data_IF_064808269643
#
_entry.id   IF_064808269643
#
_cell.length_a   1.000
_cell.length_b   1.000
_cell.length_c   1.000
_cell.angle_alpha   90.00
_cell.angle_beta   90.00
_cell.angle_gamma   90.00
#
_symmetry.space_group_name_H-M   'P 1'
#
loop_
_entity.id
_entity.type
_entity.pdbx_description
1 polymer ?
#
# COMPACT_ATOMS: atom_id res chain seq x y z
N UNK A 1 9.56 -58.45 -26.56
CA UNK A 1 9.74 -56.73 -27.14
C UNK A 1 8.90 -55.90 -26.42
N UNK A 2 9.65 -55.24 -24.96
CA UNK A 2 8.49 -54.54 -24.07
C UNK A 2 8.88 -52.92 -25.02
N UNK A 3 7.79 -52.50 -24.98
CA UNK A 3 7.58 -51.13 -25.15
C UNK A 3 7.63 -50.07 -24.30
N UNK A 4 8.56 -49.56 -23.78
CA UNK A 4 8.34 -48.43 -22.83
C UNK A 4 7.40 -47.02 -23.59
N UNK A 5 6.66 -46.87 -22.92
CA UNK A 5 6.22 -45.48 -23.03
C UNK A 5 6.81 -44.46 -21.85
N UNK A 6 7.48 -43.90 -22.69
CA UNK A 6 7.61 -42.46 -21.86
C UNK A 6 6.20 -41.85 -22.34
N UNK A 7 6.01 -41.17 -20.97
CA UNK A 7 5.36 -39.88 -20.48
C UNK A 7 5.86 -39.05 -20.59
N UNK A 8 5.72 -38.10 -21.90
CA UNK A 8 5.89 -36.52 -21.30
C UNK A 8 5.01 -35.83 -20.18
N UNK A 9 5.38 -35.77 -18.92
CA UNK A 9 4.22 -34.78 -17.94
C UNK A 9 4.92 -33.62 -18.52
N UNK A 10 3.97 -32.79 -18.92
CA UNK A 10 3.90 -31.24 -19.24
C UNK A 10 3.55 -31.09 -18.15
N UNK A 11 4.41 -30.67 -17.26
CA UNK A 11 4.20 -29.22 -15.89
C UNK A 11 4.36 -28.08 -16.63
N UNK A 12 2.59 -27.84 -16.58
CA UNK A 12 2.25 -26.26 -16.66
C UNK A 12 2.49 -25.68 -15.31
N UNK A 13 3.57 -24.79 -15.48
CA UNK A 13 3.81 -23.86 -14.73
C UNK A 13 2.28 -23.06 -14.23
N UNK A 14 1.32 -23.03 -13.59
CA UNK A 14 0.39 -22.15 -13.07
C UNK A 14 1.02 -20.61 -13.35
N UNK A 15 0.03 -19.62 -13.66
CA UNK A 15 0.62 -18.15 -12.91
C UNK A 15 1.27 -18.38 -11.72
N UNK A 16 1.79 -18.36 -10.91
CA UNK A 16 1.52 -17.58 -9.53
C UNK A 16 0.81 -16.60 -9.50
N UNK A 17 0.11 -16.45 -8.84
CA UNK A 17 -1.34 -15.59 -8.00
C UNK A 17 0.19 -15.03 -6.77
N UNK A 18 0.79 -13.75 -7.28
CA UNK A 18 2.13 -13.14 -6.85
C UNK A 18 1.29 -12.87 -5.38
N UNK A 19 1.75 -13.45 -4.60
CA UNK A 19 2.08 -13.11 -3.14
C UNK A 19 3.26 -12.06 -3.60
N UNK A 20 3.17 -10.53 -2.73
CA UNK A 20 3.65 -9.59 -3.24
C UNK A 20 5.36 -9.63 -2.83
N UNK A 21 6.42 -10.16 -3.58
CA UNK A 21 7.76 -10.44 -3.60
C UNK A 21 8.26 -9.95 -2.16
N UNK A 22 8.95 -10.60 -1.73
CA UNK A 22 9.66 -10.69 0.08
C UNK A 22 10.68 -9.79 -0.62
N UNK A 23 11.28 -9.14 -1.83
CA UNK A 23 12.70 -8.45 -2.01
C UNK A 23 11.38 -6.74 -2.40
N UNK A 24 10.28 -6.96 -2.90
CA UNK A 24 9.49 -5.45 -2.73
C UNK A 24 9.22 -5.08 -1.41
N UNK A 25 8.27 -6.11 -0.72
CA UNK A 25 8.14 -5.62 0.61
C UNK A 25 9.35 -5.42 1.59
N UNK A 26 10.44 -5.65 1.61
CA UNK A 26 11.73 -5.29 2.05
C UNK A 26 11.92 -4.03 1.84
N UNK A 27 12.28 -3.49 0.11
CA UNK A 27 12.40 -2.55 -0.07
C UNK A 27 11.50 -1.46 0.08
N UNK A 28 9.98 -1.62 0.28
CA UNK A 28 9.04 -0.38 0.38
C UNK A 28 9.14 -0.11 1.83
N UNK A 29 8.95 -1.27 2.95
CA UNK A 29 9.42 -1.60 4.27
C UNK A 29 10.42 -0.34 4.69
N UNK A 30 12.04 0.08 3.95
CA UNK A 30 12.80 0.56 4.21
C UNK A 30 12.60 1.97 3.59
N UNK A 31 11.92 1.81 3.13
CA UNK A 31 11.53 3.24 2.25
C UNK A 31 10.92 3.96 3.08
N UNK A 32 9.65 3.28 3.51
CA UNK A 32 8.60 3.97 4.09
C UNK A 32 9.28 3.75 5.88
N UNK A 33 9.93 3.71 5.89
CA UNK A 33 10.95 3.56 7.74
C UNK A 33 11.61 4.98 7.28
N UNK A 34 11.80 5.35 6.78
CA UNK A 34 12.60 6.82 6.42
C UNK A 34 11.93 7.98 6.03
N UNK A 35 10.58 7.77 5.47
CA UNK A 35 9.77 9.06 4.66
C UNK A 35 9.26 8.94 5.86
N UNK A 36 7.84 8.02 6.27
CA UNK A 36 6.88 8.31 7.03
C UNK A 36 7.35 9.24 8.20
N UNK A 37 8.37 9.44 8.95
CA UNK A 37 8.55 10.28 9.99
C UNK A 37 8.88 12.13 8.98
N UNK A 38 9.42 12.13 7.47
CA UNK A 38 9.38 13.41 7.16
C UNK A 38 8.05 13.68 6.74
N UNK A 39 6.79 12.91 6.42
CA UNK A 39 5.66 13.04 5.70
C UNK A 39 4.91 13.20 7.22
N UNK A 40 4.91 12.74 8.31
CA UNK A 40 4.50 13.02 9.10
C UNK A 40 4.55 15.02 9.94
N UNK A 41 6.02 14.56 9.99
CA UNK A 41 6.74 15.93 10.21
C UNK A 41 6.68 17.62 9.60
N UNK A 42 6.14 17.03 7.99
CA UNK A 42 5.68 18.08 6.75
C UNK A 42 3.77 18.33 7.03
N UNK A 43 3.14 17.47 7.73
CA UNK A 43 1.99 16.96 7.76
C UNK A 43 1.39 16.86 6.06
N UNK A 44 2.17 16.10 5.30
CA UNK A 44 1.97 16.55 3.78
C UNK A 44 2.10 14.61 3.53
N UNK A 45 1.12 14.30 2.56
CA UNK A 45 1.37 13.14 1.90
C UNK A 45 3.10 13.55 0.87
N UNK A 46 3.26 12.13 0.72
CA UNK A 46 4.59 12.11 -0.17
C UNK A 46 4.35 10.46 -0.89
N UNK A 47 4.32 10.53 -2.28
CA UNK A 47 3.83 9.15 -2.71
C UNK A 47 5.11 8.79 -3.75
N UNK A 48 4.64 7.86 -3.92
CA UNK A 48 6.00 7.51 -5.59
C UNK A 48 5.64 5.44 -6.40
N UNK A 49 6.41 5.19 -6.86
CA UNK A 49 6.09 3.95 -7.75
C UNK A 49 7.26 2.93 -6.87
N UNK A 50 6.68 2.17 -6.81
CA UNK A 50 8.07 1.04 -6.76
C UNK A 50 8.60 0.82 -8.20
N UNK A 51 9.73 0.38 -8.72
CA UNK A 51 9.54 0.29 -10.40
C UNK A 51 10.60 -0.77 -10.32
N UNK A 52 10.43 -1.51 -11.99
CA UNK A 52 11.32 -2.84 -12.39
C UNK A 52 12.18 -1.34 -13.28
N UNK A 53 13.70 -1.35 -12.68
CA UNK A 53 14.28 -0.99 -13.82
C UNK A 53 14.51 -1.54 -15.65
N UNK A 54 15.26 -1.49 -16.48
CA UNK A 54 15.71 -2.39 -17.38
C UNK A 54 16.43 -3.48 -17.05
N UNK A 55 17.34 -3.53 -16.40
CA UNK A 55 18.25 -4.27 -15.92
C UNK A 55 17.44 -5.46 -15.54
N UNK A 56 16.24 -5.27 -14.64
CA UNK A 56 15.29 -6.41 -14.04
C UNK A 56 15.29 -5.61 -12.49
N UNK A 57 15.73 -5.14 -12.23
CA UNK A 57 16.20 -4.43 -10.71
C UNK A 57 15.03 -3.87 -10.47
N UNK A 58 14.83 -3.96 -8.83
CA UNK A 58 13.64 -3.12 -8.22
C UNK A 58 14.34 -1.86 -7.63
N UNK A 59 13.39 -1.00 -7.61
CA UNK A 59 13.94 0.30 -7.25
C UNK A 59 12.84 1.43 -6.73
N UNK A 60 12.73 1.94 -5.56
CA UNK A 60 11.99 3.20 -5.31
C UNK A 60 12.15 4.32 -6.37
N UNK A 61 11.17 4.63 -6.93
CA UNK A 61 10.86 5.58 -8.60
C UNK A 61 10.85 7.20 -7.54
N UNK A 62 11.17 8.04 -7.90
CA UNK A 62 10.88 9.65 -8.15
C UNK A 62 9.62 9.94 -6.68
N UNK A 63 10.05 10.60 -5.52
CA UNK A 63 8.93 11.01 -4.75
C UNK A 63 8.46 11.81 -5.17
N UNK A 64 7.26 12.55 -5.30
CA UNK A 64 6.44 13.43 -5.20
C UNK A 64 5.27 13.79 -3.80
N UNK A 65 5.90 14.98 -3.43
CA UNK A 65 4.90 15.95 -2.46
C UNK A 65 3.65 16.10 -2.93
N UNK A 66 3.05 16.31 -1.72
CA UNK A 66 1.34 17.19 -2.14
C UNK A 66 0.69 17.99 -1.06
N UNK A 67 -0.16 17.76 -0.15
CA UNK A 67 -1.05 18.24 0.55
C UNK A 67 -1.71 17.65 1.93
N UNK A 68 -2.38 17.46 2.36
CA UNK A 68 -2.35 17.13 4.00
C UNK A 68 -2.93 15.46 3.67
N UNK A 69 -3.89 15.38 2.37
CA UNK A 69 -4.58 14.27 2.27
C UNK A 69 -4.34 13.78 1.10
N UNK A 70 -3.38 14.33 0.00
CA UNK A 70 -3.25 14.21 -1.55
C UNK A 70 -1.58 14.19 -1.74
N UNK A 71 -1.53 13.37 -2.96
CA UNK A 71 -0.04 13.88 -3.40
C UNK A 71 -0.04 13.91 -4.66
N UNK A 72 1.34 13.95 -5.04
CA UNK A 72 1.27 13.49 -6.96
C UNK A 72 2.60 12.62 -7.53
N UNK A 73 1.82 11.91 -8.36
CA UNK A 73 2.78 10.79 -8.34
C UNK A 73 4.03 11.35 -8.77
N UNK A 74 5.30 10.57 -8.40
CA UNK A 74 6.31 11.26 -9.45
C UNK A 74 6.42 10.87 -10.98
N UNK A 75 7.09 11.14 -11.81
CA UNK A 75 7.78 10.87 -13.02
C UNK A 75 8.36 9.04 -12.98
N UNK A 76 7.92 8.75 -13.87
CA UNK A 76 8.48 7.51 -14.24
C UNK A 76 9.24 6.92 -15.33
N UNK A 77 10.73 6.93 -14.94
CA UNK A 77 11.29 6.95 -16.35
C UNK A 77 11.65 6.22 -17.47
N UNK A 78 12.02 6.50 -18.58
CA UNK A 78 11.45 5.69 -19.61
C UNK A 78 12.25 4.32 -19.34
N UNK A 79 11.49 3.48 -19.93
CA UNK A 79 12.22 2.09 -19.99
C UNK A 79 11.92 1.52 -18.25
N UNK A 80 11.35 1.77 -17.62
CA UNK A 80 11.14 1.51 -16.35
C UNK A 80 9.55 0.75 -16.44
N UNK A 81 9.21 -0.61 -15.69
CA UNK A 81 7.90 -0.84 -15.27
C UNK A 81 7.16 -0.48 -14.24
N UNK A 82 5.77 0.02 -13.81
CA UNK A 82 5.67 0.47 -12.59
C UNK A 82 4.83 -1.02 -11.88
N UNK A 83 5.48 -1.67 -10.52
CA UNK A 83 5.72 -2.81 -10.23
C UNK A 83 3.95 -2.15 -9.34
N UNK A 84 4.19 -1.62 -8.08
CA UNK A 84 3.18 -0.94 -7.43
C UNK A 84 3.20 0.65 -7.03
N UNK A 85 2.25 0.87 -6.73
CA UNK A 85 2.04 2.27 -6.04
C UNK A 85 2.92 2.39 -4.68
N UNK A 86 3.06 3.38 -4.15
CA UNK A 86 3.22 3.29 -2.53
C UNK A 86 2.86 5.27 -2.47
N UNK A 87 2.52 5.16 -0.79
CA UNK A 87 1.99 6.53 -0.32
C UNK A 87 1.89 6.71 1.49
N UNK A 88 2.41 7.74 2.01
CA UNK A 88 2.50 7.72 3.30
C UNK A 88 1.04 8.38 3.39
N UNK A 89 0.83 8.54 4.37
CA UNK A 89 -0.44 9.19 5.07
C UNK A 89 0.37 10.73 6.13
N UNK A 90 -0.05 11.86 5.93
CA UNK A 90 0.37 12.83 6.48
C UNK A 90 0.68 12.82 8.01
N UNK A 91 0.94 14.04 8.78
CA UNK A 91 0.47 13.62 10.40
C UNK A 91 -0.91 13.44 10.56
N UNK A 92 -0.86 12.93 12.10
CA UNK A 92 -2.19 12.55 12.36
C UNK A 92 -3.10 13.68 12.54
N UNK A 93 -3.96 13.89 12.10
CA UNK A 93 -4.82 14.98 12.12
C UNK A 93 -6.65 14.99 12.95
N UNK A 94 -7.12 15.53 13.02
CA UNK A 94 -8.36 15.95 13.60
C UNK A 94 -9.32 15.86 12.99
N UNK A 95 -10.62 14.75 12.91
CA UNK A 95 -11.36 14.77 11.75
C UNK A 95 -11.08 13.97 10.17
N UNK A 96 -9.66 13.31 10.49
CA UNK A 96 -9.62 12.26 9.64
C UNK A 96 -9.00 10.77 9.71
N UNK A 97 -9.65 10.33 9.25
CA UNK A 97 -9.43 8.46 10.00
C UNK A 97 -8.14 7.83 9.09
N UNK A 98 -7.00 8.73 9.32
CA UNK A 98 -5.48 8.04 9.05
C UNK A 98 -4.85 7.01 8.72
N UNK A 99 -5.52 6.13 9.50
CA UNK A 99 -4.98 5.21 10.01
C UNK A 99 -5.39 3.83 9.02
N UNK A 100 -6.20 3.62 8.30
CA UNK A 100 -6.69 2.65 6.66
C UNK A 100 -6.49 3.31 5.96
N UNK A 101 -6.43 2.70 4.87
CA UNK A 101 -5.86 3.15 3.33
C UNK A 101 -7.45 4.23 2.95
N UNK A 102 -7.64 5.30 2.20
CA UNK A 102 -9.08 5.60 1.51
C UNK A 102 -9.58 4.77 0.80
N UNK A 103 -10.98 4.54 0.45
CA UNK A 103 -11.75 3.98 -0.60
C UNK A 103 -10.94 4.36 -1.94
N UNK A 104 -10.41 5.75 -2.36
CA UNK A 104 -10.17 6.24 -3.02
C UNK A 104 -8.74 5.10 -3.93
N UNK A 105 -8.47 4.99 -3.00
CA UNK A 105 -7.13 4.42 -3.04
C UNK A 105 -6.71 2.84 -3.80
N UNK A 106 -7.77 2.41 -3.05
CA UNK A 106 -8.08 1.27 -2.98
C UNK A 106 -8.73 1.02 -4.40
N UNK A 107 -10.06 2.13 -4.78
CA UNK A 107 -10.39 2.06 -6.20
C UNK A 107 -9.54 1.99 -7.09
N UNK A 108 -8.80 3.30 -7.21
CA UNK A 108 -7.35 4.31 -8.29
C UNK A 108 -6.62 2.79 -8.18
N UNK A 109 -5.78 1.91 -7.47
CA UNK A 109 -5.33 0.57 -7.42
C UNK A 109 -5.94 -0.39 -8.40
N UNK A 110 -7.27 -0.60 -8.24
CA UNK A 110 -8.17 -1.62 -8.29
C UNK A 110 -7.93 -1.08 -10.41
N UNK A 111 -8.74 -0.04 -10.78
CA UNK A 111 -8.83 0.39 -11.47
C UNK A 111 -7.55 0.48 -12.88
N UNK A 112 -6.20 0.50 -12.04
CA UNK A 112 -5.00 0.50 -12.75
C UNK A 112 -4.52 -0.96 -13.00
N UNK A 113 -4.85 -1.99 -12.12
CA UNK A 113 -4.75 -3.33 -12.14
C UNK A 113 -3.24 -3.14 -11.14
N UNK A 114 -3.28 -2.51 -9.83
CA UNK A 114 -1.86 -2.23 -9.53
C UNK A 114 -2.04 -2.94 -8.15
N UNK A 115 -0.91 -2.87 -7.59
CA UNK A 115 -0.75 -3.08 -5.49
C UNK A 115 -0.62 -1.93 -5.39
N UNK A 116 -0.84 -1.92 -4.30
CA UNK A 116 -0.20 -0.44 -3.18
C UNK A 116 -0.03 -0.44 -2.10
N UNK A 117 0.67 0.36 -1.72
CA UNK A 117 1.42 0.40 -0.07
C UNK A 117 0.73 1.95 0.63
N UNK A 118 0.35 1.77 1.72
CA UNK A 118 0.32 2.57 2.57
C UNK A 118 0.77 2.60 3.94
N UNK A 119 2.04 3.90 4.25
CA UNK A 119 2.11 4.02 5.43
C UNK A 119 0.87 4.87 6.21
N UNK A 120 0.93 4.58 7.87
CA UNK A 120 -0.22 5.54 8.20
C UNK A 120 0.97 6.64 9.68
N UNK A 121 0.17 7.12 9.90
CA UNK A 121 0.46 8.12 11.04
C UNK A 121 0.98 7.44 12.68
N UNK A 122 0.30 6.16 12.95
CA UNK A 122 0.17 4.96 13.96
C UNK A 122 1.61 4.60 13.84
N UNK A 123 2.17 4.37 12.39
CA UNK A 123 3.34 3.07 11.72
C UNK A 123 3.05 2.04 11.47
N UNK A 124 1.57 1.94 10.97
CA UNK A 124 1.19 0.94 10.65
C UNK A 124 1.35 0.60 9.00
N UNK A 125 1.87 -0.30 8.23
CA UNK A 125 1.83 -0.56 7.23
C UNK A 125 0.77 -1.35 6.23
N UNK A 126 0.41 -0.92 5.28
CA UNK A 126 -0.44 -1.66 4.46
C UNK A 126 -0.10 -2.23 3.00
N UNK A 127 -1.01 -2.86 2.36
CA UNK A 127 -0.99 -3.36 1.57
C UNK A 127 -2.52 -3.51 0.80
N UNK A 128 -2.69 -3.46 -0.51
CA UNK A 128 -3.34 -2.66 -1.51
C UNK A 128 -3.44 -3.94 -2.48
N UNK A 129 -4.37 -5.08 -2.46
CA UNK A 129 -4.14 -5.83 -3.73
C UNK A 129 -5.27 -5.28 -4.85
N UNK A 130 -4.76 -4.61 -6.15
CA UNK A 130 -4.86 -3.73 -7.18
C UNK A 130 -6.07 -5.28 -7.66
N UNK A 131 -6.14 -6.08 -7.62
CA UNK A 131 -6.46 -7.64 -8.56
C UNK A 131 -8.44 -7.44 -7.82
N UNK A 132 -7.82 -7.56 -6.40
CA UNK A 132 -9.36 -8.14 -5.59
C UNK A 132 -9.81 -6.80 -4.76
N UNK A 133 -9.33 -5.86 -4.67
CA UNK A 133 -9.61 -5.04 -3.39
C UNK A 133 -9.20 -4.91 -1.99
N UNK A 134 -8.43 -6.51 -1.96
CA UNK A 134 -8.21 -6.81 -0.72
C UNK A 134 -7.30 -6.03 0.13
N UNK A 135 -7.62 -5.26 1.31
CA UNK A 135 -6.52 -4.72 1.83
C UNK A 135 -6.12 -5.41 2.85
N UNK A 136 -4.85 -5.70 3.31
CA UNK A 136 -4.31 -5.98 4.91
C UNK A 136 -2.76 -5.14 5.26
N UNK A 137 -3.11 -5.43 6.60
CA UNK A 137 -1.94 -4.79 7.25
C UNK A 137 -0.48 -6.05 7.30
N UNK A 138 0.79 -5.30 6.50
CA UNK A 138 1.92 -5.84 6.42
C UNK A 138 2.63 -6.23 7.94
N UNK A 139 1.94 -5.24 8.17
CA UNK A 139 2.86 -4.75 9.93
C UNK A 139 1.86 -3.88 10.50
N UNK A 140 1.86 -4.43 11.87
CA UNK A 140 0.95 -3.40 12.71
C UNK A 140 1.48 -1.98 13.25
N UNK A 141 0.64 -1.72 13.93
CA UNK A 141 1.42 -0.23 15.15
C UNK A 141 2.48 -0.19 15.59
N UNK A 142 3.21 1.09 15.26
CA UNK A 142 4.81 0.67 15.89
C UNK A 142 5.64 0.26 14.56
N UNK A 143 5.26 -0.46 13.43
CA UNK A 143 5.99 -0.84 12.83
C UNK A 143 7.06 -0.22 11.64
N UNK A 144 6.45 1.35 11.65
CA UNK A 144 7.18 2.49 10.90
C UNK A 144 6.87 3.37 12.07
N UNK A 145 8.06 4.71 11.91
CA UNK A 145 8.18 5.49 13.16
C UNK A 145 6.81 6.31 13.42
N UNK A 146 6.24 6.50 13.69
CA UNK A 146 5.30 6.78 14.34
C UNK A 146 5.50 8.54 14.99
N UNK A 147 3.42 8.96 14.22
CA UNK A 147 3.42 10.09 14.75
C UNK A 147 3.38 10.67 16.10
N UNK A 148 4.01 11.33 16.80
CA UNK A 148 3.87 11.49 18.84
C UNK A 148 2.70 11.96 18.53
N UNK A 149 1.57 12.84 17.67
CA UNK A 149 0.73 13.15 18.25
C UNK A 149 -0.58 12.03 18.07
N UNK A 150 0.05 10.75 17.51
CA UNK A 150 -1.33 9.62 16.72
C UNK A 150 -1.63 9.32 18.38
N UNK A 151 -3.40 9.22 18.38
CA UNK A 151 -4.66 8.67 18.92
C UNK A 151 -4.68 7.49 18.71
N UNK A 152 -4.15 6.34 19.66
CA UNK A 152 -4.61 5.33 18.27
C UNK A 152 -6.30 4.99 19.21
N UNK A 153 -6.98 4.43 17.76
CA UNK A 153 -7.98 4.11 17.65
C UNK A 153 -9.32 5.38 17.47
N UNK A 154 -8.86 6.61 17.31
CA UNK A 154 -10.16 7.69 17.38
C UNK A 154 -11.19 7.10 16.37
N UNK A 155 -11.19 6.64 16.04
CA UNK A 155 -12.34 6.07 14.69
C UNK A 155 -12.22 4.90 15.17
N UNK A 156 -12.74 4.36 15.97
CA UNK A 156 -12.76 2.61 16.26
C UNK A 156 -11.37 2.18 15.59
N UNK A 157 -11.60 0.24 16.72
CA UNK A 157 -10.65 -0.18 15.77
C UNK A 157 -10.18 -0.27 14.68
N UNK A 158 -9.01 -0.66 14.79
CA UNK A 158 -8.43 -1.38 12.93
C UNK A 158 -8.23 -2.47 12.93
N UNK A 159 -9.14 -3.10 11.92
CA UNK A 159 -8.99 -4.66 11.83
C UNK A 159 -7.77 -4.73 11.54
N UNK A 160 -7.23 -5.64 11.19
CA UNK A 160 -5.55 -6.47 10.40
C UNK A 160 -5.78 -6.53 8.52
N UNK A 161 -7.36 -6.62 8.00
CA UNK A 161 -7.51 -6.41 6.83
C UNK A 161 -9.09 -6.13 6.72
N UNK A 162 -9.06 -5.66 5.31
CA UNK A 162 -10.57 -5.20 4.64
C UNK A 162 -10.94 -5.48 3.52
N UNK A 163 -12.11 -5.68 3.02
CA UNK A 163 -12.55 -5.40 1.77
C UNK A 163 -12.94 -3.65 1.50
N UNK A 164 -13.11 -3.63 -0.04
CA UNK A 164 -13.08 -2.14 -0.50
C UNK A 164 -14.80 -1.76 0.21
N UNK A 165 -15.74 -2.96 0.35
CA UNK A 165 -16.90 -2.57 0.79
C UNK A 165 -17.01 -2.62 2.64
N UNK A 166 -16.05 -3.55 3.42
CA UNK A 166 -15.78 -3.64 4.60
C UNK A 166 -15.45 -1.66 4.92
N UNK A 167 -14.31 -0.86 3.76
CA UNK A 167 -13.84 0.42 4.34
C UNK A 167 -14.95 1.61 3.59
N UNK A 168 -15.43 1.24 2.95
CA UNK A 168 -16.92 1.98 2.55
C UNK A 168 -17.72 1.78 3.79
N UNK A 169 -18.22 0.93 4.42
CA UNK A 169 -18.75 1.27 5.32
C UNK A 169 -18.28 1.81 6.88
N UNK A 170 -16.90 1.66 7.04
CA UNK A 170 -16.33 2.67 8.05
C UNK A 170 -16.29 3.71 7.75
N UNK A 171 -15.97 4.71 6.96
CA UNK A 171 -15.88 5.67 6.32
C UNK A 171 -17.97 6.11 6.23
N UNK A 172 -18.33 5.66 5.55
CA UNK A 172 -19.63 5.64 5.77
C UNK A 172 -20.55 6.15 7.61
N UNK A 173 -19.60 5.29 8.45
CA UNK A 173 -20.27 5.08 10.05
C UNK A 173 -19.53 6.79 10.45
N UNK A 174 -18.07 6.72 9.91
CA UNK A 174 -17.37 7.93 10.37
C UNK A 174 -17.95 9.38 10.12
N UNK A 175 -18.26 9.47 8.55
CA UNK A 175 -19.30 10.24 8.42
C UNK A 175 -20.73 10.72 9.38
N UNK A 176 -21.20 9.39 9.94
CA UNK A 176 -22.16 9.79 10.91
C UNK A 176 -21.91 10.10 12.90
N UNK A 177 -20.90 9.71 12.94
CA UNK A 177 -19.81 9.99 14.21
C UNK A 177 -19.39 11.27 14.54
N UNK A 178 -20.05 12.29 13.59
CA UNK A 178 -20.07 13.54 14.09
C UNK A 178 -21.34 14.41 13.90
N UNK A 179 -22.12 12.91 13.78
CA UNK A 179 -23.73 14.01 14.42
C UNK A 179 -24.06 13.29 16.50
N UNK A 180 -23.41 13.50 16.94
CA UNK A 180 -23.29 13.57 18.37
C UNK A 180 -23.21 14.78 19.20
#
# INVERSE_FOLDING_TARGET
MRAILALLACLLAAPAATAQSRAETQLVHAWLAEMNPRSIARGEEVCGFVLRAPSGDLRIGKPGWGGAVSCTMGQVPAGHVVVSSWHTHGAAMPGYDGEVPSTLDVETDMENGRNGWVATPGGRLWFINGETGLIYQVCGRGCLPADPGFVPEQYGPVAESFSLGALRRRFAANLGLGRQ
#
